data_IF_285817144259
#
_entry.id   IF_285817144259
#
_cell.length_a   1.000
_cell.length_b   1.000
_cell.length_c   1.000
_cell.angle_alpha   90.00
_cell.angle_beta   90.00
_cell.angle_gamma   90.00
#
_symmetry.space_group_name_H-M   'P 1'
#
loop_
_entity.id
_entity.type
_entity.pdbx_description
1 polymer ?
#
# COMPACT_ATOMS: atom_id res chain seq x y z
N UNK A 1 -9.74 3.56 9.49
CA UNK A 1 -10.81 4.07 9.03
C UNK A 1 -12.17 3.25 8.91
N UNK A 2 -13.65 3.61 9.67
CA UNK A 2 -14.55 2.99 8.85
C UNK A 2 -15.62 3.95 8.79
N UNK A 3 -16.41 3.32 8.21
CA UNK A 3 -17.87 4.43 7.43
C UNK A 3 -18.44 4.67 8.43
N UNK A 4 -18.98 5.74 8.62
CA UNK A 4 -19.71 6.33 9.39
C UNK A 4 -21.57 5.47 9.99
N UNK A 5 -21.68 4.20 8.57
CA UNK A 5 -22.38 3.76 9.20
C UNK A 5 -22.45 2.08 9.71
N UNK A 6 -21.31 1.96 10.33
CA UNK A 6 -20.44 0.80 10.35
C UNK A 6 -20.98 0.54 11.77
N UNK A 7 -21.25 -0.47 12.32
CA UNK A 7 -21.95 -0.65 14.06
C UNK A 7 -20.22 -0.05 15.11
N UNK A 8 -20.46 0.48 15.91
CA UNK A 8 -18.83 0.72 16.50
C UNK A 8 -18.65 -0.34 17.51
N UNK A 9 -19.77 -1.03 18.09
CA UNK A 9 -19.05 -2.54 18.90
C UNK A 9 -18.08 -3.00 17.78
N UNK A 10 -18.62 -3.51 16.45
CA UNK A 10 -17.30 -3.99 15.80
C UNK A 10 -16.17 -3.27 15.37
N UNK A 11 -16.52 -2.04 15.07
CA UNK A 11 -15.21 -1.05 14.69
C UNK A 11 -14.42 -1.36 15.95
N UNK A 12 -14.57 -1.46 17.25
CA UNK A 12 -13.79 -1.38 18.46
C UNK A 12 -13.28 -2.33 18.40
N UNK A 13 -14.28 -3.60 18.11
CA UNK A 13 -13.34 -4.84 18.36
C UNK A 13 -12.39 -5.33 17.55
N UNK A 14 -12.94 -5.12 16.29
CA UNK A 14 -11.83 -5.12 15.35
C UNK A 14 -10.83 -4.21 15.20
N UNK A 15 -10.79 -3.51 15.70
CA UNK A 15 -9.68 -2.58 16.23
C UNK A 15 -8.35 -2.80 17.25
N UNK A 16 -9.23 -3.51 18.08
CA UNK A 16 -8.56 -4.61 19.27
C UNK A 16 -7.52 -5.82 18.44
N UNK A 17 -8.61 -6.52 17.28
CA UNK A 17 -8.10 -6.73 17.03
C UNK A 17 -6.64 -7.03 15.90
N UNK A 18 -6.89 -5.72 14.87
CA UNK A 18 -5.80 -5.16 14.54
C UNK A 18 -4.51 -4.86 15.02
N UNK A 19 -4.84 -4.38 16.06
CA UNK A 19 -3.50 -3.96 17.15
C UNK A 19 -2.62 -5.05 17.71
N UNK A 20 -3.68 -6.07 18.08
CA UNK A 20 -3.03 -7.16 19.15
C UNK A 20 -2.58 -8.32 17.35
N UNK A 21 -3.18 -8.62 16.89
CA UNK A 21 -3.05 -9.73 15.57
C UNK A 21 -2.32 -9.12 14.72
N UNK A 22 -2.35 -8.28 13.88
CA UNK A 22 -1.86 -7.15 12.96
C UNK A 22 -0.20 -6.78 13.60
N UNK A 23 -0.72 -5.52 14.21
CA UNK A 23 0.38 -4.88 14.72
C UNK A 23 1.74 -5.17 15.92
N UNK A 24 1.23 -6.25 16.87
CA UNK A 24 2.12 -6.65 17.37
C UNK A 24 2.46 -8.45 17.26
N UNK A 25 1.59 -9.55 16.85
CA UNK A 25 1.98 -10.68 16.74
C UNK A 25 2.56 -11.22 15.27
N UNK A 26 1.53 -10.07 14.45
CA UNK A 26 2.28 -10.70 13.14
C UNK A 26 3.72 -10.08 12.55
N UNK A 27 3.28 -8.73 12.33
CA UNK A 27 4.16 -7.42 12.11
C UNK A 27 6.02 -7.61 13.26
N UNK A 28 5.34 -7.89 14.76
CA UNK A 28 6.24 -8.46 15.45
C UNK A 28 6.20 -6.71 16.27
N UNK A 29 5.39 -5.98 17.07
CA UNK A 29 5.01 -4.95 17.46
C UNK A 29 6.07 -3.57 16.76
N UNK A 30 5.80 -2.50 17.35
CA UNK A 30 6.48 -1.03 17.10
C UNK A 30 6.03 -0.76 15.59
N UNK A 31 4.82 -1.42 15.09
CA UNK A 31 4.24 -1.40 13.69
C UNK A 31 3.10 -0.06 13.45
N UNK A 32 2.58 0.02 12.15
CA UNK A 32 1.51 0.62 12.10
C UNK A 32 0.49 -0.04 11.37
N UNK A 33 -0.56 -0.16 11.88
CA UNK A 33 -1.66 -1.39 10.99
C UNK A 33 -2.84 -0.40 10.99
N UNK A 34 -3.38 -0.36 9.42
CA UNK A 34 -3.85 0.09 8.92
C UNK A 34 -5.69 -1.23 8.37
N UNK A 35 -6.73 -0.87 8.41
CA UNK A 35 -7.63 -1.04 8.26
C UNK A 35 -8.84 -0.17 7.79
N UNK A 36 -9.60 -0.15 6.35
CA UNK A 36 -10.54 0.27 6.16
C UNK A 36 -11.32 -0.37 6.18
N UNK A 37 -12.71 -0.24 6.54
CA UNK A 37 -14.24 -0.60 7.09
C UNK A 37 -14.95 0.20 5.82
N UNK A 38 -15.86 -0.67 4.92
CA UNK A 38 -17.13 -0.08 4.68
C UNK A 38 -18.15 -0.56 4.73
N UNK A 39 -19.32 -0.13 4.24
CA UNK A 39 -20.07 -0.80 5.04
C UNK A 39 -20.76 -2.35 4.81
N UNK A 40 -19.98 -2.90 4.04
CA UNK A 40 -20.11 -4.25 4.31
C UNK A 40 -19.25 -4.74 4.95
N UNK A 41 -18.12 -4.50 5.60
CA UNK A 41 -16.80 -4.89 5.86
C UNK A 41 -15.59 -4.29 5.69
N UNK A 42 -14.58 -5.21 6.55
CA UNK A 42 -13.32 -4.50 6.08
C UNK A 42 -12.76 -5.12 4.58
N UNK A 43 -12.16 -3.65 3.84
CA UNK A 43 -12.11 -4.12 2.31
C UNK A 43 -10.62 -4.18 2.38
N UNK A 44 -9.65 -3.38 3.34
CA UNK A 44 -8.46 -2.99 2.77
C UNK A 44 -7.73 -2.93 4.14
N UNK A 45 -6.62 -4.06 4.40
CA UNK A 45 -5.92 -4.32 5.68
C UNK A 45 -4.03 -4.51 5.51
N UNK A 46 -3.74 -3.67 6.10
CA UNK A 46 -1.94 -3.56 5.87
C UNK A 46 -1.70 -3.17 6.87
N UNK A 47 -0.29 -3.33 7.07
CA UNK A 47 0.82 -3.32 8.47
C UNK A 47 2.32 -3.30 8.07
N UNK A 48 2.78 -2.41 8.30
CA UNK A 48 4.31 -2.50 8.13
C UNK A 48 4.95 -1.34 9.75
N UNK A 49 6.10 -2.21 10.09
CA UNK A 49 6.75 -1.49 11.05
C UNK A 49 6.97 -0.19 10.94
N UNK A 50 6.83 0.80 11.91
CA UNK A 50 7.39 2.13 11.76
C UNK A 50 8.55 2.43 11.37
N UNK A 51 9.43 2.06 11.32
CA UNK A 51 10.95 1.79 10.90
C UNK A 51 10.86 2.37 9.10
N UNK A 52 9.82 1.47 8.36
CA UNK A 52 10.03 1.40 7.06
C UNK A 52 9.21 2.24 6.54
N UNK A 53 8.22 3.23 7.38
CA UNK A 53 7.23 4.60 7.04
C UNK A 53 7.70 5.45 7.34
N UNK A 54 8.61 5.85 8.41
CA UNK A 54 9.02 7.52 9.39
C UNK A 54 10.34 7.14 9.15
N UNK A 55 11.42 7.91 7.69
CA UNK A 55 12.48 8.06 8.08
C UNK A 55 13.46 8.89 9.19
N UNK A 56 13.90 8.55 9.86
CA UNK A 56 15.07 9.48 11.11
C UNK A 56 15.73 10.49 10.50
N UNK A 57 16.02 10.22 9.15
CA UNK A 57 16.72 11.58 8.08
C UNK A 57 15.84 12.37 8.23
N UNK A 58 15.05 12.04 7.27
CA UNK A 58 13.75 13.09 6.74
C UNK A 58 12.63 13.83 8.10
N UNK A 59 13.22 14.59 8.25
CA UNK A 59 12.90 15.18 9.90
C UNK A 59 11.29 15.82 9.42
N UNK A 60 10.66 15.23 8.44
CA UNK A 60 9.03 15.75 8.05
C UNK A 60 7.83 15.66 7.62
N UNK A 61 8.66 14.15 6.90
CA UNK A 61 7.82 13.21 5.58
C UNK A 61 7.99 12.22 5.71
N UNK A 62 6.69 11.28 5.97
CA UNK A 62 6.72 9.81 5.86
C UNK A 62 6.29 9.42 4.85
N UNK A 63 6.98 8.26 4.55
CA UNK A 63 6.94 6.83 3.09
C UNK A 63 5.03 7.37 2.83
N UNK A 64 3.98 7.45 3.36
CA UNK A 64 2.73 7.96 3.27
C UNK A 64 2.43 9.01 3.13
N UNK A 65 3.31 9.65 3.48
CA UNK A 65 3.69 11.55 3.26
C UNK A 65 3.49 11.70 1.80
N UNK A 66 4.77 11.19 1.50
CA UNK A 66 5.34 11.58 0.08
C UNK A 66 4.83 10.30 -1.15
N UNK A 67 4.06 9.47 -0.71
CA UNK A 67 3.24 8.68 -1.65
C UNK A 67 1.50 9.09 -1.94
N UNK A 68 0.90 10.44 -1.14
CA UNK A 68 -0.05 10.98 -0.54
C UNK A 68 -0.16 12.12 -0.95
N UNK A 69 0.73 12.87 -1.19
CA UNK A 69 0.95 14.45 -1.16
C UNK A 69 0.53 14.54 -2.54
N UNK A 70 -0.25 16.03 -2.41
CA UNK A 70 -0.93 16.08 -3.86
C UNK A 70 0.37 16.65 -5.00
N UNK A 71 0.10 15.62 -5.93
CA UNK A 71 0.35 16.49 -7.16
C UNK A 71 -0.24 17.41 -8.04
N UNK A 72 -0.79 18.02 -7.09
CA UNK A 72 -1.51 19.56 -7.60
C UNK A 72 -0.35 20.43 -8.59
N UNK A 73 1.18 20.13 -8.37
CA UNK A 73 1.87 20.29 -9.16
C UNK A 73 1.97 19.41 -10.14
N UNK A 74 1.72 19.10 -11.58
CA UNK A 74 2.28 18.42 -12.92
C UNK A 74 2.33 16.86 -12.57
N UNK A 75 0.97 16.99 -13.20
CA UNK A 75 0.83 15.19 -13.47
C UNK A 75 1.34 14.08 -12.86
N UNK A 76 1.62 13.83 -12.02
CA UNK A 76 2.52 13.10 -11.13
C UNK A 76 1.53 11.85 -11.41
N UNK A 77 2.40 10.73 -11.25
CA UNK A 77 1.61 9.80 -10.80
C UNK A 77 1.07 9.62 -9.76
N UNK A 78 -0.33 8.98 -9.95
CA UNK A 78 -0.71 8.53 -8.42
C UNK A 78 -1.40 7.26 -7.74
N UNK A 79 -2.00 6.85 -6.86
CA UNK A 79 -2.67 5.41 -6.39
C UNK A 79 -3.81 5.49 -7.24
N UNK A 80 -4.54 7.12 -7.19
CA UNK A 80 -5.55 6.92 -8.43
C UNK A 80 -5.64 6.70 -9.77
N UNK A 81 -4.93 6.78 -10.11
CA UNK A 81 -4.25 6.78 -11.55
C UNK A 81 -4.50 5.17 -12.21
N UNK A 82 -4.41 4.08 -11.48
CA UNK A 82 -4.25 2.71 -11.24
C UNK A 82 -6.14 2.43 -11.42
N UNK A 83 -6.22 1.69 -12.27
CA UNK A 83 -7.80 0.81 -12.20
C UNK A 83 -8.08 -0.05 -11.24
N UNK A 84 -9.59 0.38 -10.84
CA UNK A 84 -9.77 -0.56 -9.63
C UNK A 84 -10.09 -2.11 -10.16
N UNK A 85 -9.96 -2.41 -11.30
CA UNK A 85 -10.02 -3.70 -11.82
C UNK A 85 -8.07 -4.35 -11.73
N UNK A 86 -7.39 -3.12 -11.96
CA UNK A 86 -6.18 -3.80 -11.69
C UNK A 86 -5.14 -4.50 -10.46
N UNK A 87 -5.62 -3.38 -9.46
CA UNK A 87 -5.57 -3.24 -8.27
C UNK A 87 -6.02 -4.63 -7.54
N UNK A 88 -7.31 -5.23 -8.13
CA UNK A 88 -7.82 -6.39 -7.72
C UNK A 88 -7.32 -7.68 -8.43
N UNK A 89 -6.68 -7.97 -9.63
CA UNK A 89 -6.39 -8.80 -9.91
C UNK A 89 -4.90 -8.67 -9.58
N UNK A 90 -4.24 -7.63 -9.53
CA UNK A 90 -2.69 -7.65 -8.57
C UNK A 90 -2.62 -8.67 -7.36
N UNK A 91 -3.66 -8.10 -6.75
CA UNK A 91 -4.02 -9.20 -5.17
C UNK A 91 -4.44 -10.27 -5.54
N UNK A 92 -5.05 -10.57 -6.25
CA UNK A 92 -5.55 -12.21 -6.73
C UNK A 92 -4.10 -12.77 -7.31
N UNK A 93 -3.32 -12.55 -8.22
CA UNK A 93 -1.96 -12.69 -8.77
C UNK A 93 -0.72 -13.01 -7.45
N UNK A 94 -0.76 -11.88 -6.76
CA UNK A 94 0.30 -11.95 -5.65
C UNK A 94 -0.01 -13.07 -4.07
N UNK A 95 -1.33 -13.09 -4.12
CA UNK A 95 -2.22 -14.02 -3.40
C UNK A 95 -1.60 -15.40 -3.85
N UNK A 96 -2.04 -15.79 -4.92
CA UNK A 96 -1.94 -17.00 -5.76
C UNK A 96 -0.31 -17.57 -5.79
N UNK A 97 0.02 -16.96 -5.35
CA UNK A 97 1.78 -16.56 -5.85
C UNK A 97 2.33 -17.93 -4.58
N UNK A 98 1.75 -17.96 -3.28
CA UNK A 98 2.04 -18.49 -2.20
C UNK A 98 1.91 -20.10 -1.93
N UNK A 99 1.03 -20.43 -3.01
CA UNK A 99 0.79 -21.73 -3.39
C UNK A 99 1.70 -22.83 -4.57
N UNK A 100 2.16 -22.07 -5.34
CA UNK A 100 2.92 -23.09 -6.36
C UNK A 100 4.03 -22.52 -6.58
N UNK A 101 5.60 -22.87 -5.64
CA UNK A 101 6.55 -22.98 -6.61
C UNK A 101 7.20 -22.31 -7.50
N UNK A 102 6.78 -21.13 -7.64
CA UNK A 102 7.38 -19.76 -8.58
C UNK A 102 8.19 -18.93 -8.27
N UNK A 103 9.39 -18.74 -7.28
CA UNK A 103 9.85 -17.62 -7.13
C UNK A 103 10.52 -16.93 -8.36
N UNK A 104 9.85 -15.55 -8.89
CA UNK A 104 10.65 -14.42 -8.42
C UNK A 104 10.00 -13.22 -8.67
N UNK A 105 9.11 -12.13 -7.69
CA UNK A 105 8.25 -11.03 -8.41
C UNK A 105 9.49 -10.48 -7.44
N UNK A 106 10.37 -9.61 -8.48
CA UNK A 106 11.09 -8.83 -7.92
C UNK A 106 10.67 -7.47 -7.76
N UNK A 107 11.05 -6.30 -6.80
CA UNK A 107 10.87 -5.12 -6.95
C UNK A 107 11.09 -5.07 -8.26
N UNK A 108 11.73 -4.98 -9.07
CA UNK A 108 11.82 -4.09 -10.32
C UNK A 108 10.30 -5.02 -11.17
N UNK A 109 10.42 -6.20 -11.44
CA UNK A 109 9.11 -6.33 -12.04
C UNK A 109 7.70 -5.91 -11.68
N UNK A 110 7.71 -5.73 -10.30
CA UNK A 110 6.78 -5.28 -10.03
C UNK A 110 6.28 -3.87 -9.88
N UNK A 111 7.72 -2.80 -10.13
CA UNK A 111 7.64 -1.80 -10.21
C UNK A 111 7.23 -1.67 -11.88
N UNK A 112 8.12 -2.18 -12.41
CA UNK A 112 7.79 -2.76 -14.12
C UNK A 112 6.17 -2.55 -14.57
N UNK A 113 5.68 -3.25 -13.82
CA UNK A 113 4.11 -4.03 -13.95
C UNK A 113 3.15 -2.92 -13.62
N UNK A 114 3.33 -2.02 -12.52
CA UNK A 114 2.54 -0.98 -12.13
C UNK A 114 3.22 0.55 -12.89
N UNK A 115 4.29 0.50 -13.50
CA UNK A 115 4.75 1.32 -14.75
C UNK A 115 3.83 1.00 -15.83
N UNK A 116 3.62 0.32 -16.70
CA UNK A 116 2.93 -0.32 -17.49
C UNK A 116 1.27 0.31 -17.83
N UNK A 117 1.09 -0.29 -16.15
CA UNK A 117 -0.76 -0.11 -15.92
C UNK A 117 -1.08 1.25 -16.06
N UNK A 118 -0.38 2.47 -15.44
CA UNK A 118 -0.16 3.41 -15.12
C UNK A 118 -0.27 4.16 -16.75
N UNK A 119 1.40 3.88 -17.45
CA UNK A 119 0.90 4.27 -18.97
C UNK A 119 -0.57 3.82 -19.54
N UNK A 120 -0.78 2.75 -19.58
CA UNK A 120 -2.09 2.46 -20.13
C UNK A 120 -3.03 3.30 -20.12
N UNK A 121 -3.44 3.00 -18.65
CA UNK A 121 -4.48 4.19 -18.25
C UNK A 121 -4.63 5.58 -19.17
N UNK A 122 -3.50 6.31 -19.31
CA UNK A 122 -3.28 7.19 -19.40
C UNK A 122 -3.35 7.56 -21.38
N UNK A 123 -4.01 7.02 -22.14
CA UNK A 123 -4.15 6.80 -23.59
C UNK A 123 -4.61 7.53 -24.26
N UNK A 124 -4.96 9.29 -23.40
CA UNK A 124 -5.34 10.18 -24.53
C UNK A 124 -4.26 11.31 -24.02
N UNK A 125 -3.35 11.90 -24.92
CA UNK A 125 -2.53 12.53 -25.43
C UNK A 125 -2.64 14.02 -24.43
N UNK A 126 -1.80 14.21 -23.63
CA UNK A 126 -1.13 15.78 -23.52
C UNK A 126 -0.24 15.29 -21.99
N UNK A 127 0.97 15.78 -22.72
CA UNK A 127 1.95 16.26 -20.98
C UNK A 127 3.18 15.29 -20.86
N UNK A 128 4.28 15.71 -20.90
CA UNK A 128 5.89 15.30 -21.14
C UNK A 128 5.41 14.55 -19.29
N UNK A 129 5.78 13.11 -19.33
CA UNK A 129 5.47 12.55 -18.15
C UNK A 129 7.54 12.03 -18.03
N UNK A 130 7.53 12.93 -17.29
CA UNK A 130 8.96 12.38 -16.41
C UNK A 130 9.63 11.15 -16.36
N UNK A 131 9.95 9.96 -16.74
CA UNK A 131 9.98 8.80 -16.53
C UNK A 131 10.90 8.63 -15.55
N UNK A 132 11.39 9.22 -15.13
CA UNK A 132 12.41 9.53 -13.66
C UNK A 132 11.35 9.20 -12.41
N UNK A 133 10.47 10.15 -12.63
CA UNK A 133 9.56 10.41 -11.54
C UNK A 133 8.50 9.23 -11.96
N UNK A 134 8.27 8.92 -12.55
CA UNK A 134 7.43 7.05 -12.56
C UNK A 134 8.38 6.70 -12.28
N UNK A 135 9.48 6.22 -12.42
CA UNK A 135 10.00 5.17 -12.01
C UNK A 135 10.42 5.11 -10.39
N UNK A 136 10.69 6.63 -9.97
CA UNK A 136 10.80 6.26 -8.27
C UNK A 136 9.11 6.10 -7.48
N UNK A 137 8.36 6.94 -7.97
CA UNK A 137 7.03 6.73 -7.43
C UNK A 137 7.01 4.77 -7.84
N UNK A 138 6.79 4.45 -8.10
CA UNK A 138 6.77 2.98 -8.73
C UNK A 138 7.29 2.06 -8.02
N UNK A 139 8.56 2.93 -7.73
CA UNK A 139 9.39 2.15 -6.54
C UNK A 139 9.15 2.34 -4.92
N UNK A 140 8.79 3.61 -4.60
CA UNK A 140 8.02 3.72 -3.38
C UNK A 140 6.80 3.03 -2.89
N UNK A 141 5.71 2.75 -4.06
CA UNK A 141 4.97 2.35 -4.06
C UNK A 141 4.85 0.93 -4.30
N UNK A 142 5.77 0.17 -4.47
CA UNK A 142 6.33 -1.11 -4.22
C UNK A 142 6.95 -1.48 -2.67
N UNK A 143 7.59 -0.20 -2.24
CA UNK A 143 8.14 -0.12 -1.38
C UNK A 143 7.12 -0.09 0.20
N UNK A 144 5.80 0.47 -0.34
CA UNK A 144 4.79 0.19 0.44
C UNK A 144 3.85 -0.88 0.88
N UNK A 145 4.32 -1.54 -0.12
CA UNK A 145 3.62 -2.98 -0.58
C UNK A 145 4.12 -4.19 -0.03
N UNK A 146 5.32 -3.80 0.34
CA UNK A 146 6.33 -4.98 0.84
C UNK A 146 6.04 -5.51 2.08
N UNK A 147 5.43 -7.10 2.64
CA UNK A 147 5.59 -7.35 4.20
C UNK A 147 6.85 -7.80 4.73
N UNK A 148 6.81 -6.40 5.96
CA UNK A 148 8.10 -6.50 6.92
C UNK A 148 7.98 -7.19 8.12
N UNK A 149 8.60 -8.07 8.53
CA UNK A 149 8.47 -8.95 10.04
C UNK A 149 9.45 -8.78 10.73
N UNK A 150 9.24 -8.24 11.91
CA UNK A 150 10.18 -7.98 12.92
C UNK A 150 10.39 -9.63 13.51
N UNK A 151 11.74 -9.55 13.39
CA UNK A 151 12.51 -10.96 14.10
C UNK A 151 12.64 -10.85 16.10
N UNK A 152 12.98 -12.23 16.62
CA UNK A 152 12.82 -12.46 18.29
C UNK A 152 13.92 -11.30 18.59
N UNK A 153 15.62 -10.85 17.56
CA UNK A 153 16.46 -9.75 17.51
C UNK A 153 16.10 -8.50 17.61
N UNK A 154 14.63 -8.34 17.03
CA UNK A 154 14.18 -7.15 17.17
C UNK A 154 14.71 -6.36 15.43
N UNK A 155 15.39 -7.07 14.60
CA UNK A 155 15.50 -6.80 13.21
C UNK A 155 14.15 -7.26 12.10
N UNK A 156 13.80 -6.14 11.27
CA UNK A 156 12.79 -5.74 10.42
C UNK A 156 13.01 -5.89 9.00
N UNK A 157 13.10 -7.37 8.44
CA UNK A 157 13.04 -8.25 7.38
C UNK A 157 11.77 -8.24 6.25
N UNK A 158 12.43 -7.97 5.17
CA UNK A 158 11.25 -8.35 4.05
C UNK A 158 11.55 -9.61 3.80
N UNK A 159 10.05 -10.17 4.02
CA UNK A 159 9.62 -11.21 3.73
C UNK A 159 9.31 -12.26 2.43
N UNK A 160 9.72 -11.23 1.46
CA UNK A 160 9.50 -11.75 -0.16
C UNK A 160 8.32 -11.66 -0.60
N UNK A 161 7.84 -10.93 0.13
CA UNK A 161 5.77 -11.36 -0.16
C UNK A 161 5.58 -10.45 -0.14
N UNK A 162 4.49 -9.99 -0.65
CA UNK A 162 3.44 -8.69 -1.26
C UNK A 162 2.12 -8.63 -0.71
N UNK A 163 2.14 -7.34 -0.04
CA UNK A 163 0.31 -7.06 -0.16
C UNK A 163 0.13 -5.87 -0.67
N UNK A 164 -0.94 -6.34 -1.56
CA UNK A 164 -1.36 -4.88 -2.71
C UNK A 164 -2.38 -4.07 -1.84
N UNK A 165 -2.68 -4.68 -0.84
CA UNK A 165 -3.57 -3.40 0.03
C UNK A 165 -3.03 -2.30 0.50
N UNK A 166 -1.60 -1.92 0.73
CA UNK A 166 -0.43 -0.99 0.82
C UNK A 166 -0.92 -0.14 -0.58
N UNK A 167 -0.67 -0.37 -1.72
CA UNK A 167 -1.07 0.88 -2.92
C UNK A 167 -2.68 0.97 -2.68
N UNK A 168 -3.58 -0.04 -2.25
CA UNK A 168 -4.66 0.51 -1.71
C UNK A 168 -5.07 1.77 -1.01
N UNK A 169 -4.06 1.56 -0.09
CA UNK A 169 -4.22 2.60 1.48
C UNK A 169 -3.67 3.57 0.99
N UNK A 170 -2.53 4.00 -0.24
CA UNK A 170 -2.44 4.68 -0.81
C UNK A 170 -3.67 5.98 -1.54
N UNK A 171 -4.11 4.88 -2.34
CA UNK A 171 -5.32 5.11 -3.36
C UNK A 171 -6.41 6.15 -2.07
N UNK A 172 -6.94 5.35 -1.16
CA UNK A 172 -7.38 5.79 -0.25
C UNK A 172 -7.03 7.28 1.02
N UNK A 173 -5.71 7.22 1.03
CA UNK A 173 -5.50 8.93 1.30
C UNK A 173 -5.59 9.79 0.50
N UNK A 174 -5.45 9.28 -0.51
CA UNK A 174 -5.42 10.46 -1.37
C UNK A 174 -6.23 11.13 -2.21
N UNK A 175 -7.41 9.98 -1.86
CA UNK A 175 -8.73 10.64 -2.10
C UNK A 175 -9.16 11.27 -0.90
N UNK A 176 -8.63 11.61 -0.20
CA UNK A 176 -9.67 12.16 1.39
C UNK A 176 -10.55 11.23 1.63
N UNK A 177 -10.10 9.78 1.98
CA UNK A 177 -10.68 8.86 2.67
C UNK A 177 -12.24 8.17 1.63
N UNK A 178 -12.07 8.88 0.51
CA UNK A 178 -13.49 8.83 -0.54
C UNK A 178 -12.75 7.39 -1.53
N UNK A 179 -13.53 6.45 -1.28
CA UNK A 179 -13.39 5.31 -2.47
C UNK A 179 -14.82 5.15 -2.96
N UNK A 180 -14.53 5.80 -4.24
CA UNK A 180 -15.68 5.86 -5.31
C UNK A 180 -15.80 4.01 -5.91
#
# INVERSE_FOLDING_TARGET
YAHNRAPLNLVYSYSQELLANKAKEETGRDALAIAIWKTGGVTIEWASPWEKIVSEEERNLNLLDRLTENTSVNNAPTANSFSSSFLYHLRKYLIFKDGAGYSSTTDEDLAVLLAAEYLRTRTEASQETNPERIKTYMGELTEIMKIYLRNDKGEVNFTQLYNPDGALVIRFLANKGVIR
#
